data_IF_168177542773
#
_entry.id   IF_168177542773
#
_cell.length_a   1.000
_cell.length_b   1.000
_cell.length_c   1.000
_cell.angle_alpha   90.00
_cell.angle_beta   90.00
_cell.angle_gamma   90.00
#
_symmetry.space_group_name_H-M   'P 1'
#
loop_
_entity.id
_entity.type
_entity.pdbx_description
1 polymer ?
#
# COMPACT_ATOMS: atom_id res chain seq x y z
N UNK A 1 -28.19 -15.62 -2.99
CA UNK A 1 -27.23 -15.24 -2.22
C UNK A 1 -25.85 -14.20 -2.42
N UNK A 2 -26.18 -13.34 -2.18
CA UNK A 2 -25.17 -11.97 -2.74
C UNK A 2 -23.47 -12.76 -2.30
N UNK A 3 -22.28 -12.67 -3.12
CA UNK A 3 -20.89 -13.56 -2.65
C UNK A 3 -20.72 -12.59 -1.61
N UNK A 4 -21.08 -11.68 -1.80
CA UNK A 4 -20.15 -10.44 -0.72
C UNK A 4 -21.10 -11.11 0.44
N UNK A 5 -22.15 -11.37 0.87
CA UNK A 5 -22.60 -11.73 2.61
C UNK A 5 -21.87 -12.97 3.18
N UNK A 6 -21.72 -14.11 1.85
CA UNK A 6 -21.05 -15.24 2.36
C UNK A 6 -19.69 -14.69 2.59
N UNK A 7 -18.89 -13.91 2.18
CA UNK A 7 -17.51 -13.27 1.93
C UNK A 7 -17.23 -12.60 3.56
N UNK A 8 -17.98 -11.32 3.65
CA UNK A 8 -18.38 -11.19 5.30
C UNK A 8 -18.54 -12.01 6.05
N UNK A 9 -19.59 -13.04 6.48
CA UNK A 9 -19.64 -14.15 7.02
C UNK A 9 -18.47 -14.70 7.33
N UNK A 10 -17.59 -15.10 6.80
CA UNK A 10 -16.56 -15.85 6.99
C UNK A 10 -15.04 -14.74 6.74
N UNK A 11 -15.41 -13.54 7.50
CA UNK A 11 -14.27 -12.55 7.18
C UNK A 11 -13.05 -12.33 5.65
N UNK A 12 -13.33 -12.50 4.64
CA UNK A 12 -12.90 -13.46 3.33
C UNK A 12 -12.70 -11.93 2.81
N UNK A 13 -14.25 -10.48 3.04
CA UNK A 13 -13.75 -9.05 2.64
C UNK A 13 -12.09 -9.06 3.25
N UNK A 14 -10.94 -9.04 2.28
CA UNK A 14 -9.98 -8.79 3.07
C UNK A 14 -9.42 -7.26 0.99
N UNK A 15 -9.47 -6.53 1.21
CA UNK A 15 -9.13 -5.37 0.04
C UNK A 15 -8.34 -4.87 0.70
N UNK A 16 -7.67 -4.16 0.04
CA UNK A 16 -6.45 -3.26 0.50
C UNK A 16 -7.69 -1.85 1.19
N UNK A 17 -8.52 -1.83 0.73
CA UNK A 17 -9.60 -0.11 0.84
C UNK A 17 -9.90 -0.74 1.87
N UNK A 18 -10.62 -2.19 2.48
CA UNK A 18 -11.67 -2.19 3.61
C UNK A 18 -10.41 -2.79 4.93
N UNK A 19 -9.15 -2.65 4.30
CA UNK A 19 -8.11 -2.52 5.65
C UNK A 19 -7.74 -1.17 5.91
N UNK A 20 -7.63 -0.23 4.89
CA UNK A 20 -7.08 0.64 5.45
C UNK A 20 -8.39 1.61 6.24
N UNK A 21 -9.72 1.42 5.78
CA UNK A 21 -10.71 1.95 6.59
C UNK A 21 -10.61 1.32 8.07
N UNK A 22 -10.53 -0.04 8.03
CA UNK A 22 -10.32 -0.49 9.11
C UNK A 22 -9.31 0.17 10.11
N UNK A 23 -7.89 0.28 10.12
CA UNK A 23 -6.82 0.91 10.42
C UNK A 23 -7.41 2.58 10.61
N UNK A 24 -8.42 3.09 9.76
CA UNK A 24 -8.49 4.18 10.18
C UNK A 24 -10.11 4.49 11.14
N UNK A 25 -10.60 3.58 11.47
CA UNK A 25 -11.78 3.49 12.08
C UNK A 25 -11.08 2.94 13.88
N UNK A 26 -10.01 1.95 13.58
CA UNK A 26 -9.79 1.11 14.97
C UNK A 26 -8.09 2.65 15.06
N UNK A 27 -7.78 3.04 14.59
CA UNK A 27 -6.84 3.94 14.73
C UNK A 27 -5.84 3.45 15.04
N UNK A 28 -5.69 2.17 14.00
CA UNK A 28 -4.44 1.94 13.53
C UNK A 28 -3.20 2.08 12.57
N UNK A 29 -1.95 2.36 13.58
CA UNK A 29 -1.00 2.86 12.49
C UNK A 29 -0.20 1.53 11.61
N UNK A 30 -0.91 1.89 10.46
CA UNK A 30 0.45 1.36 9.49
C UNK A 30 1.91 1.46 8.67
N UNK A 31 2.43 1.09 9.34
CA UNK A 31 3.87 1.04 8.90
C UNK A 31 4.44 0.94 7.57
N UNK A 32 3.83 -0.23 6.72
CA UNK A 32 3.80 -0.62 5.17
C UNK A 32 2.65 -1.28 4.81
N UNK A 33 2.40 -0.27 3.94
CA UNK A 33 1.05 -0.34 3.11
C UNK A 33 1.45 -1.51 1.94
N UNK A 34 1.94 -1.03 0.90
CA UNK A 34 2.93 -2.21 -0.27
C UNK A 34 3.49 -3.25 0.43
N UNK A 35 3.20 -4.42 0.33
CA UNK A 35 4.13 -5.56 0.50
C UNK A 35 4.90 -5.66 -0.62
N UNK A 36 5.47 -5.19 -1.37
CA UNK A 36 7.13 -4.82 -1.69
C UNK A 36 7.79 -4.35 -1.18
N UNK A 37 7.51 -3.35 -0.19
CA UNK A 37 8.01 -2.94 0.59
C UNK A 37 8.58 -3.87 1.45
N UNK A 38 9.32 -4.69 1.73
CA UNK A 38 10.00 -5.99 2.13
C UNK A 38 9.34 -7.01 2.73
N UNK A 39 8.05 -7.54 2.64
CA UNK A 39 7.19 -8.25 3.25
C UNK A 39 6.24 -8.89 2.35
N UNK A 40 6.98 -9.08 1.01
CA UNK A 40 6.53 -9.83 -0.26
C UNK A 40 8.21 -10.77 -1.03
N UNK A 41 7.65 -11.71 -1.50
CA UNK A 41 9.06 -12.34 -2.32
C UNK A 41 8.03 -13.02 -3.79
N UNK A 42 8.67 -12.90 -4.38
CA UNK A 42 8.36 -12.93 -5.93
C UNK A 42 9.26 -13.69 -6.60
N UNK A 43 8.73 -15.19 -6.87
CA UNK A 43 9.18 -16.16 -7.59
C UNK A 43 8.51 -16.53 -9.12
N UNK A 44 9.85 -15.84 -9.58
CA UNK A 44 9.39 -15.69 -11.63
C UNK A 44 9.20 -17.46 -12.09
N UNK A 45 8.80 -18.00 -13.14
CA UNK A 45 8.63 -19.20 -13.78
C UNK A 45 10.05 -19.96 -14.01
N UNK A 46 11.47 -19.41 -14.05
CA UNK A 46 12.18 -19.34 -14.24
C UNK A 46 13.40 -19.57 -13.32
N UNK A 47 12.55 -19.28 -11.54
CA UNK A 47 13.13 -19.42 -10.33
C UNK A 47 13.64 -18.29 -10.00
N UNK A 48 13.94 -16.81 -11.14
CA UNK A 48 14.26 -15.83 -10.32
C UNK A 48 13.30 -15.08 -9.35
N UNK A 49 14.42 -14.36 -8.29
CA UNK A 49 13.41 -13.62 -6.97
C UNK A 49 13.57 -12.11 -7.26
N UNK A 50 12.00 -11.82 -6.81
CA UNK A 50 12.19 -9.96 -6.80
C UNK A 50 10.76 -9.71 -5.81
N UNK A 51 11.10 -8.30 -5.59
CA UNK A 51 10.04 -8.01 -4.48
C UNK A 51 9.00 -7.65 -4.95
N UNK A 52 8.13 -7.38 -6.41
CA UNK A 52 7.31 -6.82 -7.13
C UNK A 52 6.98 -7.55 -8.12
N UNK A 53 5.63 -8.17 -7.93
CA UNK A 53 4.70 -8.97 -9.03
C UNK A 53 4.24 -8.35 -10.17
N UNK A 54 4.24 -6.78 -9.88
CA UNK A 54 4.25 -5.86 -11.10
C UNK A 54 5.19 -5.53 -12.02
N UNK A 55 6.75 -6.28 -11.40
CA UNK A 55 7.83 -5.92 -12.19
C UNK A 55 8.18 -7.10 -12.92
N UNK A 56 7.22 -7.80 -13.36
CA UNK A 56 7.82 -8.95 -13.78
C UNK A 56 8.22 -9.60 -15.17
N UNK A 57 7.89 -8.10 -15.65
CA UNK A 57 8.42 -7.28 -17.09
C UNK A 57 9.39 -7.01 -16.91
N UNK A 58 10.06 -6.60 -16.17
CA UNK A 58 11.58 -5.75 -15.71
C UNK A 58 12.21 -6.99 -15.06
N UNK A 59 12.88 -7.84 -15.56
CA UNK A 59 14.22 -8.24 -15.13
C UNK A 59 15.38 -7.92 -14.54
N UNK A 60 15.68 -7.16 -14.78
CA UNK A 60 16.56 -5.87 -14.10
C UNK A 60 16.19 -5.83 -12.20
N UNK A 61 15.08 -5.77 -11.83
CA UNK A 61 14.64 -6.10 -10.30
C UNK A 61 14.25 -7.37 -10.24
N UNK A 62 15.25 -8.76 -10.79
CA UNK A 62 15.00 -9.39 -10.39
C UNK A 62 16.38 -10.52 -9.96
N UNK A 63 17.18 -10.20 -9.06
CA UNK A 63 18.26 -11.27 -8.32
C UNK A 63 18.30 -12.48 -8.02
N UNK A 64 19.53 -13.57 -7.95
CA UNK A 64 19.52 -14.52 -7.50
C UNK A 64 18.27 -16.07 -8.08
N UNK A 65 18.30 -16.92 -7.91
CA UNK A 65 17.26 -18.09 -8.22
C UNK A 65 16.79 -18.67 -6.89
N UNK A 66 16.10 -19.20 -6.89
CA UNK A 66 15.33 -20.46 -5.57
C UNK A 66 16.15 -21.72 -6.27
N UNK A 67 16.62 -22.15 -6.74
CA UNK A 67 17.42 -23.41 -7.10
C UNK A 67 18.42 -23.10 -6.43
N UNK A 68 19.39 -22.13 -6.29
CA UNK A 68 20.38 -21.96 -5.48
C UNK A 68 20.30 -21.57 -4.23
N UNK A 69 20.87 -22.93 -3.60
CA UNK A 69 21.21 -23.25 -1.57
C UNK A 69 21.64 -22.10 -1.35
N UNK A 70 22.77 -21.61 -1.64
CA UNK A 70 23.33 -20.32 -1.31
C UNK A 70 22.64 -18.78 -1.56
N UNK A 71 21.64 -18.90 -2.00
CA UNK A 71 20.78 -17.40 -2.43
C UNK A 71 20.21 -17.29 -1.23
N UNK A 72 20.80 -15.61 -0.45
CA UNK A 72 20.70 -14.78 0.13
C UNK A 72 19.80 -13.64 0.20
N UNK A 73 18.78 -13.80 0.12
CA UNK A 73 18.27 -11.82 -0.21
C UNK A 73 18.60 -11.13 0.38
N UNK A 74 18.85 -11.24 1.67
CA UNK A 74 19.07 -10.12 2.58
C UNK A 74 20.34 -9.52 1.97
N UNK A 75 21.16 -10.21 1.18
CA UNK A 75 22.32 -9.53 0.26
C UNK A 75 21.81 -8.50 -0.54
N UNK A 76 20.63 -9.07 -1.49
CA UNK A 76 20.40 -8.10 -2.71
C UNK A 76 19.92 -6.66 -2.36
N UNK A 77 20.68 -5.75 -3.58
CA UNK A 77 20.46 -4.42 -3.36
C UNK A 77 18.75 -4.04 -3.70
N UNK A 78 18.06 -4.61 -4.77
CA UNK A 78 16.68 -4.45 -4.55
C UNK A 78 15.54 -4.35 -3.25
N UNK A 79 16.31 -5.81 -2.77
CA UNK A 79 15.25 -6.19 -1.68
C UNK A 79 15.42 -4.91 -0.13
N UNK A 80 17.37 -4.81 0.03
CA UNK A 80 17.23 -4.04 0.94
C UNK A 80 16.86 -2.41 0.74
N UNK A 81 17.05 -1.55 -0.57
CA UNK A 81 15.99 -0.27 -0.58
C UNK A 81 14.75 -0.46 -0.55
N UNK A 82 13.90 -1.55 -1.13
CA UNK A 82 12.69 -1.84 -0.71
C UNK A 82 12.29 -1.89 0.34
N UNK A 83 12.95 -2.51 1.03
CA UNK A 83 12.31 -2.63 2.85
C UNK A 83 12.54 -1.22 3.62
N UNK A 84 13.07 -0.24 2.89
CA UNK A 84 13.58 0.80 3.44
C UNK A 84 12.16 2.03 3.00
N UNK A 85 11.59 1.61 1.77
CA UNK A 85 10.30 2.39 1.12
C UNK A 85 9.27 2.32 2.03
N UNK A 86 8.92 2.84 3.12
CA UNK A 86 7.72 3.33 3.68
C UNK A 86 7.39 4.75 4.37
N UNK A 87 6.47 4.96 4.61
CA UNK A 87 5.93 6.25 4.66
C UNK A 87 6.96 7.10 5.71
N UNK A 88 6.93 7.01 6.69
CA UNK A 88 8.50 7.35 7.40
C UNK A 88 9.60 7.25 7.35
N UNK A 89 10.43 6.91 6.19
CA UNK A 89 11.31 7.11 5.51
C UNK A 89 11.30 8.09 4.60
N UNK A 90 10.43 8.64 4.04
CA UNK A 90 10.49 9.46 2.91
C UNK A 90 9.84 11.20 3.68
N UNK A 91 11.04 11.96 3.47
CA UNK A 91 10.56 13.10 3.53
C UNK A 91 9.02 13.85 2.96
N UNK A 92 9.10 13.54 1.41
CA UNK A 92 8.04 14.36 0.51
C UNK A 92 6.60 13.42 1.42
N UNK A 93 6.55 12.67 2.25
CA UNK A 93 5.25 12.05 3.21
C UNK A 93 4.88 12.73 4.58
N UNK A 94 6.31 13.36 5.11
CA UNK A 94 6.64 13.96 6.72
C UNK A 94 5.06 14.87 6.97
N UNK A 95 4.61 15.98 5.96
CA UNK A 95 3.39 16.58 5.85
C UNK A 95 1.85 16.16 5.57
N UNK A 96 2.47 14.60 4.83
CA UNK A 96 0.62 14.39 5.23
C UNK A 96 -0.24 14.15 6.14
N UNK A 97 -1.12 14.56 6.21
CA UNK A 97 -2.21 13.68 7.54
C UNK A 97 -2.51 12.49 7.78
N UNK A 98 -2.86 11.65 6.44
CA UNK A 98 -2.89 10.29 6.09
C UNK A 98 -1.96 9.45 6.42
N UNK A 99 -0.55 10.26 6.76
CA UNK A 99 0.73 9.08 6.85
C UNK A 99 0.54 7.63 7.43
N UNK A 100 -0.31 7.79 8.21
CA UNK A 100 -0.22 6.34 9.00
C UNK A 100 -1.46 5.54 8.19
N UNK A 101 -2.07 5.85 7.38
CA UNK A 101 -3.11 5.03 6.92
C UNK A 101 -2.38 4.24 5.26
N UNK A 102 -1.63 5.38 4.47
CA UNK A 102 -0.83 4.49 2.94
C UNK A 102 0.26 5.30 3.07
N UNK A 103 1.04 4.36 1.72
CA UNK A 103 2.39 4.45 1.35
C UNK A 103 2.76 4.54 0.20
N UNK A 104 1.23 4.55 -0.75
CA UNK A 104 1.69 4.35 -2.33
C UNK A 104 2.16 3.03 -2.50
N UNK A 105 1.80 2.88 -4.37
CA UNK A 105 2.83 1.82 -4.60
C UNK A 105 3.85 1.76 -5.15
N UNK A 106 4.96 1.38 -4.73
CA UNK A 106 6.02 1.33 -5.36
C UNK A 106 6.65 0.93 -6.87
N UNK A 107 5.90 -0.05 -7.10
CA UNK A 107 5.63 0.03 -8.80
C UNK A 107 5.24 1.82 -9.39
N UNK A 108 4.46 1.76 -9.03
CA UNK A 108 3.49 3.27 -9.95
C UNK A 108 4.54 4.20 -9.85
N UNK A 109 4.99 4.66 -8.67
CA UNK A 109 6.35 5.60 -8.37
C UNK A 109 7.17 5.20 -9.33
N UNK A 110 7.89 4.07 -9.70
CA UNK A 110 8.72 4.00 -10.52
C UNK A 110 8.55 3.83 -11.63
N UNK A 111 7.43 3.76 -12.56
CA UNK A 111 6.98 3.71 -13.43
C UNK A 111 6.59 5.22 -14.10
N UNK A 112 5.93 6.15 -13.01
CA UNK A 112 5.94 7.23 -13.47
C UNK A 112 6.94 8.11 -13.02
N UNK A 113 7.76 7.66 -12.45
CA UNK A 113 8.94 9.13 -12.35
C UNK A 113 10.01 8.46 -12.35
N UNK A 114 10.57 7.38 -12.42
CA UNK A 114 11.85 6.54 -12.49
C UNK A 114 12.60 6.42 -11.39
N UNK A 115 11.70 6.47 -10.36
CA UNK A 115 12.21 6.44 -8.82
C UNK A 115 11.50 5.31 -8.13
N UNK A 116 11.29 4.66 -7.10
CA UNK A 116 11.10 4.35 -6.49
C UNK A 116 10.94 5.17 -4.85
N UNK A 117 11.52 6.04 -5.13
CA UNK A 117 11.01 7.23 -3.33
C UNK A 117 10.58 8.55 -3.64
N UNK A 118 9.88 8.47 -4.58
CA UNK A 118 8.68 9.61 -5.13
C UNK A 118 7.67 8.70 -5.15
N UNK A 119 6.76 10.50 -5.21
CA UNK A 119 5.33 9.65 -4.43
C UNK A 119 4.39 8.83 -5.68
N UNK A 120 3.53 8.41 -5.37
CA UNK A 120 2.44 7.44 -6.38
C UNK A 120 1.13 8.48 -6.28
N UNK A 121 1.09 9.70 -7.50
CA UNK A 121 0.28 9.91 -7.57
C UNK A 121 -1.48 9.83 -7.82
N UNK A 122 -1.29 8.67 -8.75
CA UNK A 122 -2.74 7.82 -8.48
C UNK A 122 -3.21 7.43 -7.32
N UNK A 123 -2.08 6.58 -6.44
CA UNK A 123 -2.80 6.32 -5.12
C UNK A 123 -3.22 7.67 -3.82
N UNK A 124 -2.03 8.60 -3.86
CA UNK A 124 -2.46 9.53 -3.44
C UNK A 124 -3.78 10.03 -3.53
N UNK A 125 -3.92 10.73 -4.42
CA UNK A 125 -5.45 11.33 -5.37
C UNK A 125 -6.57 9.96 -4.51
N UNK A 126 -6.63 8.97 -4.71
CA UNK A 126 -7.30 7.65 -4.03
C UNK A 126 -7.55 7.90 -2.78
N UNK A 127 -6.68 8.10 -2.02
CA UNK A 127 -6.74 7.93 -0.51
C UNK A 127 -7.01 9.58 0.08
N UNK A 128 -6.51 10.58 -0.31
CA UNK A 128 -7.45 11.68 -0.21
C UNK A 128 -8.95 12.16 -0.51
N UNK A 129 -9.39 11.30 -1.59
CA UNK A 129 -11.02 11.45 -1.91
C UNK A 129 -11.59 10.28 -0.96
N UNK A 130 -11.01 9.64 -0.76
CA UNK A 130 -11.12 8.12 0.54
C UNK A 130 -11.53 8.95 1.82
N UNK A 131 -10.52 9.00 2.24
CA UNK A 131 -10.41 9.68 4.01
C UNK A 131 -11.71 10.84 3.61
N UNK A 132 -11.51 11.89 2.98
CA UNK A 132 -12.84 12.53 2.66
C UNK A 132 -13.84 12.19 2.20
N UNK A 133 -14.06 11.40 1.86
CA UNK A 133 -15.50 10.90 1.67
C UNK A 133 -15.86 10.38 3.20
N UNK A 134 -15.28 9.92 3.87
CA UNK A 134 -15.34 8.81 5.04
C UNK A 134 -15.54 9.91 6.22
N UNK A 135 -14.96 11.18 5.83
CA UNK A 135 -15.01 12.44 7.01
C UNK A 135 -16.15 12.87 6.81
N UNK A 136 -16.89 13.11 5.25
CA UNK A 136 -17.75 13.78 4.92
C UNK A 136 -19.43 12.80 5.49
N UNK A 137 -19.24 11.70 5.42
CA UNK A 137 -20.26 10.75 6.28
C UNK A 137 -20.49 10.67 7.30
N UNK A 138 -19.24 10.59 7.95
CA UNK A 138 -18.95 10.64 9.63
C UNK A 138 -19.63 11.86 9.90
N UNK A 139 -19.69 13.06 9.36
CA UNK A 139 -19.97 14.05 9.86
C UNK A 139 -21.58 14.31 9.69
N UNK A 140 -22.02 13.98 8.62
CA UNK A 140 -23.31 13.65 8.54
C UNK A 140 -24.39 12.41 9.40
N UNK A 141 -23.60 11.76 9.60
CA UNK A 141 -24.31 10.73 10.51
C UNK A 141 -24.24 10.89 12.04
N UNK A 142 -23.36 11.76 11.97
CA UNK A 142 -23.31 12.50 13.44
C UNK A 142 -24.05 13.50 13.72
N UNK A 143 -24.70 14.17 12.91
CA UNK A 143 -25.92 14.90 12.51
C UNK A 143 -24.95 16.28 12.92
N UNK A 144 -23.73 16.46 12.36
CA UNK A 144 -22.67 17.79 12.51
C UNK A 144 -23.10 18.53 11.53
N UNK A 145 -23.87 18.39 10.43
CA UNK A 145 -24.55 19.05 9.31
C UNK A 145 -25.48 19.87 9.54
N UNK A 146 -25.92 19.31 10.78
CA UNK A 146 -27.21 19.91 10.86
C UNK A 146 -27.13 21.03 11.69
N UNK A 147 -25.98 20.72 12.99
CA UNK A 147 -25.39 22.05 14.10
C UNK A 147 -24.60 22.81 13.42
N UNK A 148 -23.75 22.50 12.23
CA UNK A 148 -22.34 23.38 12.17
C UNK A 148 -22.87 23.21 10.98
N UNK A 149 -23.49 23.04 10.18
CA UNK A 149 -23.19 23.00 8.18
C UNK A 149 -22.79 22.01 7.65
N UNK A 150 -22.63 22.01 6.19
CA UNK A 150 -21.57 20.99 5.53
C UNK A 150 -20.27 20.98 5.38
N UNK A 151 -19.35 20.35 5.41
CA UNK A 151 -17.99 20.72 5.07
C UNK A 151 -17.87 20.04 3.35
N UNK A 152 -17.21 20.73 2.71
CA UNK A 152 -16.89 20.72 1.73
C UNK A 152 -15.86 20.14 1.03
#
# INVERSE_FOLDING_TARGET
MKATEVLYKYNVVKGTSCQRLQNFVLGKFRLRDCKSSGIQLVVVPDGMLGPCHSLVGFLEYYQGNIADPNCDLTQFDNFREWAKRYPLNMTLYTKCPFISLCGGCIYNSYITSNSIWNEDPQICTYMCSLVKWILHDLWKKRGMSEKYGSIE
#
